data_IF_940463741471
#
_entry.id   IF_940463741471
#
_cell.length_a   1.000
_cell.length_b   1.000
_cell.length_c   1.000
_cell.angle_alpha   90.00
_cell.angle_beta   90.00
_cell.angle_gamma   90.00
#
_symmetry.space_group_name_H-M   'P 1'
#
loop_
_entity.id
_entity.type
_entity.pdbx_description
1 polymer ?
#
# COMPACT_ATOMS: atom_id res chain seq x y z
N UNK A 1 -26.18 -51.33 7.49
CA UNK A 1 -24.71 -51.13 7.76
C UNK A 1 -24.11 -49.64 6.79
N UNK A 2 -24.58 -48.80 7.47
CA UNK A 2 -24.25 -47.69 6.69
C UNK A 2 -23.33 -46.81 7.01
N UNK A 3 -22.56 -46.69 5.85
CA UNK A 3 -20.98 -46.16 6.22
C UNK A 3 -21.03 -44.37 5.72
N UNK A 4 -20.70 -43.89 6.80
CA UNK A 4 -20.62 -42.24 6.78
C UNK A 4 -19.19 -41.26 5.93
N UNK A 5 -19.35 -41.83 5.09
CA UNK A 5 -17.93 -40.86 4.45
C UNK A 5 -18.12 -39.77 5.12
N UNK A 6 -16.77 -39.00 5.57
CA UNK A 6 -16.38 -37.78 5.64
C UNK A 6 -15.79 -37.19 4.50
N UNK A 7 -15.87 -36.22 3.90
CA UNK A 7 -15.44 -35.60 2.47
C UNK A 7 -14.40 -34.56 3.41
N UNK A 8 -13.54 -34.71 3.48
CA UNK A 8 -12.57 -33.12 3.75
C UNK A 8 -12.29 -32.87 2.38
N UNK A 9 -12.90 -31.67 2.35
CA UNK A 9 -12.42 -30.58 1.47
C UNK A 9 -11.43 -29.95 2.07
N UNK A 10 -10.09 -30.66 1.27
CA UNK A 10 -9.03 -30.01 1.54
C UNK A 10 -8.61 -29.17 0.19
N UNK A 11 -8.55 -28.24 0.01
CA UNK A 11 -8.45 -27.91 -1.57
C UNK A 11 -8.43 -26.13 -1.38
N UNK A 12 -7.94 -24.94 -0.44
CA UNK A 12 -7.85 -24.17 -0.94
C UNK A 12 -6.77 -24.02 -2.01
N UNK A 13 -7.24 -24.27 -3.28
CA UNK A 13 -6.44 -23.76 -4.49
C UNK A 13 -6.15 -22.09 -4.77
N UNK A 14 -4.72 -22.17 -4.50
CA UNK A 14 -4.47 -20.60 -4.90
C UNK A 14 -4.23 -20.48 -6.29
N UNK A 15 -5.22 -20.24 -7.11
CA UNK A 15 -5.34 -19.86 -8.53
C UNK A 15 -4.35 -18.46 -8.86
N UNK A 16 -2.94 -19.34 -9.79
CA UNK A 16 -1.92 -18.57 -10.36
C UNK A 16 -2.86 -17.70 -11.41
N UNK A 17 -2.54 -16.63 -11.00
CA UNK A 17 -3.09 -15.17 -11.91
C UNK A 17 -3.76 -16.11 -13.81
N UNK A 18 -5.33 -15.86 -14.11
CA UNK A 18 -5.09 -16.08 -15.22
C UNK A 18 -6.87 -16.41 -15.23
N UNK A 19 -7.79 -15.18 -15.45
CA UNK A 19 -9.09 -14.94 -15.99
C UNK A 19 -10.05 -16.17 -15.87
N UNK A 20 -10.96 -16.21 -14.98
CA UNK A 20 -12.10 -17.13 -14.69
C UNK A 20 -12.16 -17.11 -12.78
N UNK A 21 -13.48 -16.07 -12.37
CA UNK A 21 -14.06 -16.72 -11.20
C UNK A 21 -13.22 -16.50 -10.00
N UNK A 22 -11.59 -15.77 -9.90
CA UNK A 22 -10.80 -15.23 -8.40
C UNK A 22 -12.06 -14.30 -7.87
N UNK A 23 -12.13 -14.69 -6.48
CA UNK A 23 -12.49 -13.34 -6.25
C UNK A 23 -11.06 -12.75 -5.70
N UNK A 24 -11.99 -11.20 -5.79
CA UNK A 24 -10.59 -10.08 -5.55
C UNK A 24 -10.55 -9.87 -4.01
N UNK A 25 -8.82 -9.68 -3.91
CA UNK A 25 -8.80 -9.39 -2.50
C UNK A 25 -9.73 -8.37 -1.70
N UNK A 26 -10.66 -7.04 -2.21
CA UNK A 26 -11.29 -6.33 -1.41
C UNK A 26 -12.72 -7.11 -1.42
N UNK A 27 -13.03 -8.22 -2.19
CA UNK A 27 -14.05 -8.53 -2.28
C UNK A 27 -14.16 -9.26 -0.74
N UNK A 28 -13.00 -10.14 -0.59
CA UNK A 28 -12.64 -11.26 0.12
C UNK A 28 -12.43 -10.86 1.42
N UNK A 29 -11.52 -9.62 1.95
CA UNK A 29 -11.17 -9.38 3.01
C UNK A 29 -11.84 -7.59 3.93
N UNK A 30 -12.25 -7.20 2.62
CA UNK A 30 -12.99 -6.13 2.98
C UNK A 30 -12.39 -4.60 3.43
N UNK A 31 -11.47 -4.76 3.55
CA UNK A 31 -10.33 -3.38 3.80
C UNK A 31 -11.12 -2.23 3.85
N UNK A 32 -10.74 -1.22 5.36
CA UNK A 32 -10.96 0.34 5.02
C UNK A 32 -10.64 0.95 4.23
N UNK A 33 -9.54 0.64 3.38
CA UNK A 33 -8.78 1.65 2.19
C UNK A 33 -8.00 0.46 1.67
N UNK A 34 -7.60 0.36 0.31
CA UNK A 34 -7.15 -0.34 -0.77
C UNK A 34 -6.90 0.65 -1.70
N UNK A 35 -5.25 0.50 -1.96
CA UNK A 35 -4.58 1.17 -3.12
C UNK A 35 -3.57 0.52 -3.79
N UNK A 36 -4.01 0.17 -4.99
CA UNK A 36 -3.33 -0.67 -5.51
C UNK A 36 -3.48 -0.52 -6.65
N UNK A 37 -2.13 -0.65 -7.63
CA UNK A 37 -1.76 -0.52 -9.05
C UNK A 37 -2.60 -1.23 -10.08
N UNK A 38 -2.91 -2.19 -9.34
CA UNK A 38 -3.84 -3.46 -9.98
C UNK A 38 -5.09 -3.46 -9.61
N UNK A 39 -5.76 -3.98 -10.19
CA UNK A 39 -7.26 -4.71 -9.49
C UNK A 39 -7.41 -5.37 -8.70
N UNK A 40 -8.18 -5.05 -7.53
CA UNK A 40 -8.04 -6.09 -6.71
C UNK A 40 -9.54 -5.58 -5.49
N UNK A 41 -10.60 -5.61 -6.53
CA UNK A 41 -12.29 -5.28 -6.45
C UNK A 41 -12.87 -5.21 -7.85
N UNK A 42 -14.25 -6.12 -7.58
CA UNK A 42 -14.90 -6.42 -8.58
C UNK A 42 -15.16 -5.20 -9.51
N UNK A 43 -15.70 -3.93 -7.96
CA UNK A 43 -16.54 -2.96 -8.56
C UNK A 43 -15.08 -2.04 -9.14
N UNK A 44 -13.89 -1.55 -8.64
CA UNK A 44 -13.15 -0.76 -9.37
C UNK A 44 -12.89 -0.75 -10.96
N UNK A 45 -13.01 0.74 -10.48
CA UNK A 45 -13.12 0.67 -12.51
C UNK A 45 -11.80 1.47 -12.92
N UNK A 46 -11.02 2.25 -12.15
CA UNK A 46 -10.22 3.05 -12.07
C UNK A 46 -9.40 2.65 -10.83
N UNK A 47 -7.64 2.75 -11.05
CA UNK A 47 -6.67 2.84 -10.61
C UNK A 47 -5.73 3.85 -10.30
N UNK A 48 -5.45 5.13 -10.73
CA UNK A 48 -5.11 6.37 -10.62
C UNK A 48 -5.81 7.16 -11.46
N UNK A 49 -5.43 8.77 -11.09
CA UNK A 49 -5.56 9.94 -12.11
C UNK A 49 -4.36 10.29 -12.28
N UNK A 50 -3.90 10.67 -13.53
CA UNK A 50 -2.72 11.20 -13.69
C UNK A 50 -2.65 12.53 -14.56
N UNK A 51 -2.17 13.64 -14.36
CA UNK A 51 -1.85 15.09 -15.31
C UNK A 51 -0.74 14.78 -15.63
N UNK A 52 -0.70 15.22 -17.62
CA UNK A 52 0.46 14.82 -18.22
C UNK A 52 1.37 16.77 -17.81
N UNK A 53 2.28 16.86 -18.05
CA UNK A 53 3.21 17.92 -17.72
C UNK A 53 2.80 18.86 -18.68
N UNK A 54 2.96 18.73 -19.84
CA UNK A 54 2.89 19.29 -21.38
C UNK A 54 1.86 19.87 -21.20
N UNK A 55 0.49 20.43 -20.89
CA UNK A 55 -0.78 20.95 -20.58
C UNK A 55 -1.57 20.79 -19.60
N UNK A 56 -1.09 20.33 -18.61
CA UNK A 56 -1.54 19.46 -17.48
C UNK A 56 -3.13 19.52 -17.86
N UNK A 57 -3.74 18.46 -18.67
CA UNK A 57 -4.25 18.00 -18.98
C UNK A 57 -5.03 16.68 -18.25
N UNK A 58 -5.80 16.16 -17.40
CA UNK A 58 -5.99 14.93 -16.68
C UNK A 58 -6.82 13.33 -17.01
N UNK A 59 -6.49 12.20 -16.72
CA UNK A 59 -7.22 10.87 -17.28
C UNK A 59 -6.69 10.57 -16.22
N UNK A 60 -8.27 9.48 -16.15
CA UNK A 60 -8.20 8.34 -15.36
C UNK A 60 -7.74 7.17 -16.16
N UNK A 61 -6.70 6.76 -15.22
CA UNK A 61 -5.87 5.54 -15.68
C UNK A 61 -6.57 4.01 -14.55
N UNK A 62 -7.62 3.30 -15.82
CA UNK A 62 -8.41 2.05 -15.46
C UNK A 62 -7.28 0.81 -15.32
N UNK A 63 -7.68 -0.46 -16.02
CA UNK A 63 -7.67 -1.42 -15.77
C UNK A 63 -7.53 -2.15 -16.99
N UNK A 64 -6.66 -2.60 -17.27
CA UNK A 64 -6.90 -4.00 -18.93
C UNK A 64 -6.68 -5.39 -18.28
N UNK A 65 -7.60 -6.21 -18.24
CA UNK A 65 -7.62 -7.28 -17.57
C UNK A 65 -7.62 -6.49 -15.99
N UNK A 66 -6.98 -7.72 -14.97
CA UNK A 66 -6.28 -7.05 -13.55
C UNK A 66 -5.09 -5.66 -13.58
N UNK A 67 -4.46 -5.74 -14.80
CA UNK A 67 -3.39 -4.75 -14.95
C UNK A 67 -3.64 -3.70 -14.56
N UNK A 68 -2.90 -2.14 -14.48
CA UNK A 68 -2.72 -1.13 -14.90
C UNK A 68 -3.11 -1.26 -16.73
N UNK A 69 -3.76 -0.40 -16.83
CA UNK A 69 -3.99 0.32 -18.25
C UNK A 69 -2.78 0.79 -18.90
N UNK A 70 -1.37 0.35 -19.02
CA UNK A 70 -0.48 0.65 -19.43
C UNK A 70 -0.28 1.17 -20.81
N UNK A 71 -1.45 0.89 -21.41
CA UNK A 71 -1.12 1.45 -22.85
C UNK A 71 -1.90 2.80 -22.74
N UNK A 72 -3.28 2.78 -21.86
CA UNK A 72 -3.65 4.62 -21.89
C UNK A 72 -2.68 4.94 -21.48
N UNK A 73 -2.14 4.59 -20.08
CA UNK A 73 -1.23 6.19 -19.56
C UNK A 73 -0.18 6.02 -20.38
N UNK A 74 0.90 5.11 -21.52
CA UNK A 74 1.64 5.25 -22.16
C UNK A 74 1.55 6.38 -23.18
N UNK A 75 0.20 6.34 -24.27
CA UNK A 75 -0.01 7.16 -24.86
C UNK A 75 -0.72 8.07 -24.63
N UNK A 76 -1.20 8.52 -23.43
CA UNK A 76 -1.68 10.09 -22.37
C UNK A 76 -0.39 10.48 -22.41
N UNK A 77 0.52 9.78 -21.74
CA UNK A 77 1.76 10.60 -21.78
C UNK A 77 2.83 10.55 -22.21
N UNK A 78 2.81 10.52 -23.73
CA UNK A 78 3.44 10.52 -24.87
C UNK A 78 4.94 11.59 -25.24
N UNK A 79 5.65 11.44 -24.92
CA UNK A 79 6.63 12.72 -25.11
C UNK A 79 6.74 13.95 -23.35
N UNK A 80 5.76 12.98 -22.85
CA UNK A 80 6.10 14.20 -21.42
C UNK A 80 5.93 13.38 -20.55
N UNK A 81 5.77 14.06 -19.46
CA UNK A 81 6.02 13.24 -17.51
C UNK A 81 4.52 13.01 -17.37
N UNK A 82 4.06 12.02 -16.35
CA UNK A 82 2.87 12.05 -16.04
C UNK A 82 3.12 11.98 -14.44
N UNK A 83 2.52 12.84 -14.08
CA UNK A 83 2.35 12.67 -12.46
C UNK A 83 0.88 12.40 -11.39
N UNK A 84 1.18 11.62 -10.37
CA UNK A 84 -0.08 11.21 -9.73
C UNK A 84 -1.09 12.28 -9.00
N UNK A 85 -2.09 12.24 -9.69
CA UNK A 85 -2.93 13.99 -8.64
C UNK A 85 -4.43 13.08 -7.80
N UNK A 86 -4.69 11.54 -8.16
CA UNK A 86 -5.69 10.76 -7.18
C UNK A 86 -4.75 9.54 -7.45
N UNK A 87 -5.36 8.64 -6.14
CA UNK A 87 -4.57 7.19 -6.16
C UNK A 87 -5.92 6.93 -5.46
N UNK A 88 -6.88 6.17 -6.65
CA UNK A 88 -8.34 5.50 -6.19
C UNK A 88 -8.18 4.77 -4.92
N UNK A 89 -8.84 4.61 -4.36
CA UNK A 89 -9.45 3.25 -3.30
C UNK A 89 -10.47 2.43 -3.94
N UNK A 90 -9.75 1.71 -3.97
CA UNK A 90 -10.97 0.51 -4.19
C UNK A 90 -11.86 -0.71 -3.36
N UNK A 91 -11.44 0.09 -1.98
CA UNK A 91 -12.30 -0.55 -0.49
C UNK A 91 -13.80 -0.22 -0.91
N UNK A 92 -13.99 0.62 -1.77
CA UNK A 92 -15.61 0.95 -1.95
C UNK A 92 -15.77 2.07 -1.00
N UNK A 93 -15.06 2.70 0.12
CA UNK A 93 -15.59 3.34 0.73
C UNK A 93 -14.98 4.72 0.27
N UNK A 94 -14.95 5.02 -0.95
CA UNK A 94 -14.47 6.54 -1.58
C UNK A 94 -13.31 6.97 -0.57
N UNK A 95 -12.60 6.70 0.05
CA UNK A 95 -11.16 7.48 0.70
C UNK A 95 -10.17 7.55 -0.14
N UNK A 96 -10.08 7.97 -1.33
CA UNK A 96 -8.94 8.60 -2.25
C UNK A 96 -8.50 9.05 -1.74
N UNK A 97 -6.58 9.27 -1.88
CA UNK A 97 -5.63 10.04 -2.03
C UNK A 97 -5.71 10.81 -2.58
N UNK A 98 -5.46 12.41 -2.81
CA UNK A 98 -5.44 13.04 -3.64
C UNK A 98 -3.92 14.28 -3.39
N UNK A 99 -3.39 15.16 -4.67
CA UNK A 99 -2.61 15.84 -3.93
C UNK A 99 -2.83 16.94 -5.19
N UNK A 100 -3.62 17.92 -5.14
CA UNK A 100 -4.11 19.04 -5.45
C UNK A 100 -2.69 20.01 -6.03
N UNK A 101 -1.90 19.96 -5.97
CA UNK A 101 -0.76 21.06 -5.78
C UNK A 101 0.23 20.31 -7.28
N UNK A 102 0.38 19.84 -7.66
CA UNK A 102 1.23 20.16 -9.00
C UNK A 102 2.68 19.94 -8.85
N UNK A 103 3.49 20.52 -8.24
CA UNK A 103 4.80 20.34 -7.38
C UNK A 103 4.76 19.51 -6.50
N UNK A 104 4.21 19.07 -5.90
CA UNK A 104 4.01 17.86 -4.75
C UNK A 104 3.35 16.55 -5.43
N UNK A 105 2.84 16.40 -6.77
CA UNK A 105 2.62 15.31 -6.77
C UNK A 105 3.45 14.16 -7.35
N UNK A 106 3.83 12.71 -6.70
CA UNK A 106 4.25 11.76 -7.61
C UNK A 106 4.09 11.39 -8.55
N UNK A 107 5.88 11.13 -9.45
CA UNK A 107 5.94 10.63 -10.59
C UNK A 107 5.62 9.34 -10.81
N UNK A 108 4.20 8.95 -11.65
CA UNK A 108 4.16 7.57 -12.54
C UNK A 108 4.72 7.35 -14.42
N UNK A 109 5.11 8.35 -14.72
CA UNK A 109 5.34 7.86 -15.92
C UNK A 109 6.86 9.26 -16.39
N UNK A 110 7.97 8.99 -16.76
CA UNK A 110 9.06 9.84 -17.37
C UNK A 110 9.09 10.26 -18.50
N UNK A 111 8.92 10.72 -19.49
CA UNK A 111 9.07 11.46 -21.00
C UNK A 111 8.39 10.06 -21.88
N UNK A 112 6.59 9.61 -21.43
CA UNK A 112 5.97 8.44 -22.08
C UNK A 112 6.51 6.97 -21.31
N UNK A 113 7.64 6.95 -20.69
CA UNK A 113 7.88 5.42 -20.27
C UNK A 113 7.73 5.26 -18.71
N UNK A 114 6.70 4.48 -18.27
CA UNK A 114 6.00 4.32 -17.13
C UNK A 114 7.46 3.79 -16.10
N UNK A 115 7.35 4.55 -14.72
CA UNK A 115 7.98 3.89 -14.21
C UNK A 115 7.41 2.41 -13.24
N UNK A 116 8.14 1.70 -13.00
CA UNK A 116 8.25 0.46 -12.73
C UNK A 116 9.19 -0.31 -11.45
N UNK A 117 9.03 -1.34 -10.60
CA UNK A 117 9.80 -2.07 -9.56
C UNK A 117 9.27 -3.30 -10.49
N UNK A 118 10.42 -4.65 -10.65
CA UNK A 118 10.14 -5.77 -10.89
C UNK A 118 8.91 -5.95 -11.75
N UNK A 119 9.28 -5.32 -12.76
CA UNK A 119 8.32 -5.06 -14.25
C UNK A 119 6.76 -4.82 -13.99
N UNK A 120 6.79 -3.94 -13.04
CA UNK A 120 5.39 -3.35 -13.19
C UNK A 120 5.15 -1.89 -12.63
N UNK A 121 4.36 -1.65 -12.85
CA UNK A 121 4.08 0.01 -12.74
C UNK A 121 4.27 0.65 -11.02
N UNK A 122 4.74 1.10 -10.83
CA UNK A 122 4.95 1.81 -9.67
C UNK A 122 5.21 3.53 -9.28
N UNK A 123 4.34 3.94 -8.58
CA UNK A 123 4.73 5.70 -8.18
C UNK A 123 5.59 5.79 -7.55
N UNK A 124 6.84 6.92 -7.88
CA UNK A 124 7.64 7.40 -7.83
C UNK A 124 7.66 8.84 -7.07
N UNK A 125 7.77 8.62 -5.70
CA UNK A 125 8.21 9.96 -4.79
C UNK A 125 9.64 10.20 -4.94
N UNK A 126 9.37 11.75 -4.94
CA UNK A 126 11.41 11.90 -5.31
C UNK A 126 12.09 12.58 -4.03
N UNK A 127 11.02 12.12 -2.68
CA UNK A 127 11.68 12.37 -1.35
C UNK A 127 12.03 14.26 -1.08
N UNK A 128 11.38 15.09 -1.70
CA UNK A 128 11.48 16.33 -1.38
C UNK A 128 10.05 17.20 -1.51
N UNK A 129 8.85 16.95 -1.84
CA UNK A 129 7.96 17.59 -1.65
C UNK A 129 6.64 16.60 -2.44
N UNK A 130 6.77 15.17 -2.54
CA UNK A 130 5.64 14.84 -3.09
C UNK A 130 4.99 13.96 -1.97
N UNK A 131 3.38 14.06 -2.37
CA UNK A 131 2.81 13.19 -0.99
C UNK A 131 1.14 12.75 -1.75
N UNK A 132 0.44 11.90 -1.25
CA UNK A 132 -0.98 11.61 -2.06
C UNK A 132 -1.64 11.62 -0.67
N UNK A 133 -2.56 12.18 -0.35
CA UNK A 133 -3.42 12.22 1.17
C UNK A 133 -4.91 11.70 0.73
N UNK A 134 -5.34 10.85 2.40
CA UNK A 134 -6.67 11.50 2.81
C UNK A 134 -6.48 11.81 3.75
N UNK A 135 -7.45 12.34 4.41
CA UNK A 135 -7.86 13.92 5.16
C UNK A 135 -9.66 13.09 6.21
N UNK A 136 -9.68 13.33 7.18
CA UNK A 136 -11.24 13.62 8.03
C UNK A 136 -11.25 12.06 8.09
N UNK A 137 -10.40 11.17 8.45
CA UNK A 137 -10.55 9.50 8.57
C UNK A 137 -10.87 9.78 9.92
N UNK A 138 -11.42 8.80 10.58
CA UNK A 138 -11.97 7.96 11.58
C UNK A 138 -11.42 6.63 12.31
N UNK A 139 -10.13 6.48 13.00
CA UNK A 139 -9.42 5.16 13.34
C UNK A 139 -8.98 5.18 14.50
N UNK A 140 -9.24 4.06 15.18
CA UNK A 140 -8.22 3.34 15.70
C UNK A 140 -7.51 2.30 15.67
N UNK A 141 -6.85 1.56 16.87
CA UNK A 141 -6.94 -0.13 16.78
C UNK A 141 -8.06 -1.27 17.36
N UNK A 142 -8.03 -1.94 16.92
CA UNK A 142 -7.29 -2.93 16.21
C UNK A 142 -6.95 -2.12 14.62
N UNK A 143 -5.39 -2.75 14.06
CA UNK A 143 -5.39 -2.48 12.92
C UNK A 143 -4.62 -3.17 11.92
N UNK A 144 -4.70 -3.34 11.00
CA UNK A 144 -3.14 -4.05 9.84
C UNK A 144 -3.24 -2.97 8.84
N UNK A 145 -1.86 -3.12 8.68
CA UNK A 145 -1.29 -1.84 7.38
C UNK A 145 -0.61 -3.19 6.19
N UNK A 146 -0.54 -2.92 5.26
CA UNK A 146 -0.06 -3.56 4.22
C UNK A 146 0.61 -2.23 3.24
N UNK A 147 1.87 -2.34 2.95
CA UNK A 147 2.17 -1.63 2.41
C UNK A 147 3.41 -2.41 1.09
N UNK A 148 3.05 -1.97 -0.42
CA UNK A 148 4.38 -2.71 -1.12
C UNK A 148 5.10 -1.81 -1.73
N UNK A 149 6.35 -1.69 -1.28
CA UNK A 149 7.62 -0.91 -1.99
C UNK A 149 8.79 -0.99 -2.32
N UNK A 150 9.41 0.21 -3.32
CA UNK A 150 10.87 -0.44 -3.05
C UNK A 150 11.43 1.25 -2.79
N UNK A 151 12.44 1.02 -1.66
CA UNK A 151 12.89 1.60 -1.43
C UNK A 151 14.40 2.34 -1.83
N UNK A 152 14.32 3.50 -2.17
CA UNK A 152 15.74 4.54 -2.84
C UNK A 152 16.11 5.48 -1.87
N UNK A 153 15.81 5.89 -1.12
CA UNK A 153 16.35 6.99 -0.06
C UNK A 153 16.46 6.06 0.98
N UNK A 154 16.82 7.36 2.09
CA UNK A 154 17.35 6.70 4.05
C UNK A 154 16.57 7.44 4.92
N UNK A 155 15.79 7.60 4.22
CA UNK A 155 14.85 8.94 5.38
C UNK A 155 13.17 9.10 4.64
N UNK A 156 12.44 9.30 5.51
CA UNK A 156 11.11 9.39 5.55
C UNK A 156 10.22 8.66 6.15
N UNK A 157 9.06 9.27 6.01
CA UNK A 157 7.42 8.56 6.93
C UNK A 157 6.72 8.96 6.33
N UNK A 158 5.34 7.77 6.01
CA UNK A 158 4.60 7.32 5.54
C UNK A 158 3.23 6.50 6.36
N UNK A 159 2.26 6.11 5.68
CA UNK A 159 1.30 5.56 6.22
C UNK A 159 0.14 6.01 7.04
N UNK A 160 -0.31 5.88 7.69
CA UNK A 160 -1.09 6.28 8.82
C UNK A 160 -0.82 7.23 9.50
N UNK A 161 -1.56 8.59 10.12
CA UNK A 161 -0.92 9.89 11.32
C UNK A 161 -2.24 9.80 11.41
N UNK A 162 -1.90 10.30 12.84
CA UNK A 162 -2.96 10.92 13.86
C UNK A 162 -2.01 12.64 13.71
N UNK A 163 -2.63 14.16 13.97
CA UNK A 163 -2.55 15.18 14.32
C UNK A 163 -1.21 15.79 15.12
N UNK A 164 -1.20 14.56 16.27
CA UNK A 164 -0.03 15.15 17.31
C UNK A 164 0.96 13.56 17.75
N UNK A 165 0.01 12.77 17.37
CA UNK A 165 1.02 11.29 17.57
C UNK A 165 0.87 10.66 16.62
N UNK A 166 2.30 10.27 15.40
CA UNK A 166 2.48 9.55 15.10
C UNK A 166 2.41 8.39 14.52
N UNK A 167 1.99 7.66 14.39
CA UNK A 167 1.99 5.93 14.08
C UNK A 167 2.30 5.96 12.35
N UNK A 168 3.58 5.83 11.71
CA UNK A 168 3.55 5.42 10.68
C UNK A 168 4.88 4.52 10.12
N UNK A 169 4.98 3.94 8.85
CA UNK A 169 6.37 3.75 8.49
C UNK A 169 7.39 4.59 8.25
N UNK A 170 8.60 4.13 8.41
CA UNK A 170 9.83 4.88 8.80
C UNK A 170 10.93 4.18 7.94
N UNK A 171 11.14 5.41 6.69
CA UNK A 171 12.38 4.29 6.07
C UNK A 171 13.49 5.08 6.83
N UNK A 172 14.46 4.28 7.16
CA UNK A 172 16.14 4.75 7.48
C UNK A 172 16.63 4.08 6.95
N UNK A 173 17.90 4.72 7.43
CA UNK A 173 19.22 4.29 6.73
C UNK A 173 19.73 2.70 6.52
N UNK A 174 19.29 1.98 7.83
CA UNK A 174 19.08 1.04 8.64
C UNK A 174 18.12 -0.09 8.22
N UNK A 175 17.37 0.91 7.43
CA UNK A 175 15.95 -0.29 7.48
C UNK A 175 14.52 0.56 7.36
N UNK A 176 13.49 -0.22 7.36
CA UNK A 176 12.09 0.46 7.64
C UNK A 176 11.11 -0.29 8.86
N UNK A 177 10.98 0.60 9.71
CA UNK A 177 10.47 0.83 11.12
C UNK A 177 9.06 1.42 11.05
N UNK A 178 8.37 0.61 11.82
CA UNK A 178 7.03 2.19 12.62
C UNK A 178 7.81 2.94 13.58
N UNK A 179 7.12 4.01 13.91
CA UNK A 179 7.70 5.30 14.30
C UNK A 179 6.35 5.92 15.23
N UNK A 180 6.63 6.00 16.37
CA UNK A 180 5.26 6.59 17.26
C UNK A 180 5.62 7.36 18.07
N UNK A 181 5.49 8.43 18.13
CA UNK A 181 5.82 9.43 19.09
C UNK A 181 7.25 9.83 19.52
N UNK A 182 8.05 9.89 18.90
CA UNK A 182 9.24 9.86 18.96
C UNK A 182 10.26 8.85 19.25
N UNK A 183 9.37 7.76 19.14
CA UNK A 183 10.19 6.38 19.21
C UNK A 183 10.11 5.25 17.84
N UNK A 184 11.01 4.76 17.62
CA UNK A 184 11.47 3.76 16.88
C UNK A 184 10.98 2.53 17.02
N UNK A 185 10.16 1.86 16.39
CA UNK A 185 10.01 0.45 16.66
C UNK A 185 10.02 -0.78 15.96
N UNK A 186 10.59 -1.85 16.25
CA UNK A 186 10.42 -3.04 15.32
C UNK A 186 12.22 -2.80 14.39
N UNK A 187 12.08 -4.04 14.53
CA UNK A 187 13.61 -4.53 13.48
C UNK A 187 13.14 -3.84 12.31
N UNK A 188 14.51 -3.64 12.00
CA UNK A 188 14.65 -3.00 10.16
C UNK A 188 14.31 -4.51 9.34
N UNK A 189 13.46 -3.46 8.21
CA UNK A 189 14.10 -4.36 7.26
C UNK A 189 15.22 -4.13 6.32
N UNK A 190 16.22 -5.15 6.43
CA UNK A 190 17.10 -4.20 5.48
C UNK A 190 17.70 -4.71 3.88
N UNK A 191 16.56 -4.62 3.47
CA UNK A 191 16.27 -5.08 2.16
C UNK A 191 16.67 -3.28 1.13
N UNK A 192 17.38 -3.14 0.38
CA UNK A 192 17.22 -2.31 -0.18
C UNK A 192 16.63 -2.66 -1.62
N UNK A 193 15.61 -3.47 -1.80
CA UNK A 193 15.00 -3.78 -2.71
C UNK A 193 13.22 -3.85 -2.55
N UNK A 194 12.35 -4.42 -3.33
CA UNK A 194 11.22 -4.69 -3.44
C UNK A 194 10.52 -5.02 -2.10
N UNK A 195 10.04 -4.78 -1.34
CA UNK A 195 9.17 -5.21 0.08
C UNK A 195 7.97 -5.32 0.07
N UNK A 196 6.94 -6.28 0.71
CA UNK A 196 5.78 -6.18 1.32
C UNK A 196 6.00 -6.69 2.71
N UNK A 197 5.52 -4.60 3.25
CA UNK A 197 5.72 -4.74 4.72
C UNK A 197 4.54 -4.99 5.48
N UNK A 198 4.19 -5.93 6.12
CA UNK A 198 2.68 -5.84 7.16
C UNK A 198 2.75 -5.53 8.40
N UNK A 199 2.43 -4.79 8.83
CA UNK A 199 2.04 -4.26 10.70
C UNK A 199 0.81 -4.49 11.35
N UNK A 200 0.76 -5.28 12.20
CA UNK A 200 -0.70 -5.56 12.59
C UNK A 200 -0.88 -4.80 13.90
N UNK A 201 -1.49 -4.26 14.65
CA UNK A 201 -1.72 -4.00 16.21
C UNK A 201 -2.90 -4.24 16.34
N UNK A 202 -2.72 -5.19 17.23
CA UNK A 202 -4.13 -6.09 18.40
C UNK A 202 -4.01 -4.45 19.35
N UNK A 203 -4.67 -4.65 20.36
CA UNK A 203 -5.65 -3.50 21.20
C UNK A 203 -4.83 -2.82 22.11
N UNK A 204 -3.94 -3.19 23.56
CA UNK A 204 -3.72 -2.14 23.85
C UNK A 204 -2.13 -2.42 24.52
N UNK A 205 -1.38 -3.49 24.60
CA UNK A 205 -0.18 -3.95 24.44
C UNK A 205 0.90 -3.73 23.30
N UNK A 206 2.12 -3.52 23.50
CA UNK A 206 3.19 -3.46 22.75
C UNK A 206 3.73 -5.05 22.26
N UNK A 207 3.39 -5.96 23.05
CA UNK A 207 3.88 -7.75 23.19
C UNK A 207 2.59 -7.86 21.98
N UNK A 208 1.72 -7.52 21.28
CA UNK A 208 0.97 -7.50 20.44
C UNK A 208 1.02 -7.22 19.50
N UNK A 209 2.07 -6.31 18.97
CA UNK A 209 2.30 -5.38 17.66
C UNK A 209 3.20 -6.78 17.18
N UNK A 210 3.09 -6.60 15.89
CA UNK A 210 3.57 -7.92 14.92
C UNK A 210 3.96 -7.26 13.55
N UNK A 211 5.22 -7.55 12.97
CA UNK A 211 6.05 -6.83 11.98
C UNK A 211 6.26 -8.16 11.13
N UNK A 212 5.86 -7.97 9.54
CA UNK A 212 6.03 -9.24 8.59
C UNK A 212 6.78 -8.50 7.74
N UNK A 213 7.64 -9.27 6.91
CA UNK A 213 8.51 -8.63 5.45
C UNK A 213 8.86 -10.03 4.76
N UNK A 214 8.15 -9.54 3.53
CA UNK A 214 8.05 -10.66 2.49
C UNK A 214 7.22 -11.93 2.85
N UNK A 215 6.26 -11.84 4.23
CA UNK A 215 5.58 -12.92 4.30
C UNK A 215 5.91 -13.53 5.76
N UNK A 216 7.43 -13.05 5.83
CA UNK A 216 7.97 -13.89 7.83
C UNK A 216 8.00 -12.89 8.56
N UNK A 217 7.45 -13.05 9.83
CA UNK A 217 7.92 -12.42 11.05
C UNK A 217 8.98 -11.84 11.45
N UNK A 218 8.95 -10.59 11.16
CA UNK A 218 10.24 -10.19 11.77
C UNK A 218 10.02 -9.64 13.31
N UNK A 219 10.80 -10.41 14.20
CA UNK A 219 10.93 -9.92 16.00
C UNK A 219 11.10 -8.67 16.63
N UNK A 220 10.20 -8.32 16.97
CA UNK A 220 9.93 -7.45 17.43
C UNK A 220 10.68 -6.67 18.66
N UNK A 221 11.43 -5.51 18.77
CA UNK A 221 11.81 -5.38 20.69
C UNK A 221 11.72 -4.44 20.81
N UNK A 222 9.45 -4.60 21.03
CA UNK A 222 9.17 -3.20 21.14
C UNK A 222 8.77 -2.77 22.61
N UNK A 223 8.89 -1.31 22.62
CA UNK A 223 8.54 -1.01 24.13
C UNK A 223 6.67 -0.24 24.00
N UNK A 224 6.42 0.14 25.46
CA UNK A 224 4.85 -0.13 25.10
C UNK A 224 4.45 1.24 24.77
N UNK A 225 3.54 1.29 23.14
CA UNK A 225 2.68 2.54 23.31
C UNK A 225 1.56 2.07 23.11
N UNK A 226 1.13 3.46 23.88
CA UNK A 226 -0.14 3.81 23.85
C UNK A 226 -1.42 3.79 23.36
N UNK A 227 -2.65 3.91 23.06
CA UNK A 227 -3.57 3.90 22.41
C UNK A 227 -3.61 4.90 21.30
N UNK A 228 -4.23 4.45 19.98
CA UNK A 228 -3.58 5.24 18.86
C UNK A 228 -4.95 5.63 17.92
N UNK A 229 -4.93 6.68 17.73
CA UNK A 229 -6.19 7.40 16.93
C UNK A 229 -5.18 7.68 15.62
N UNK A 230 -6.19 7.48 14.38
CA UNK A 230 -5.53 7.87 13.06
C UNK A 230 -6.69 9.09 12.54
N UNK A 231 -6.60 10.11 11.99
CA UNK A 231 -7.49 10.97 11.24
C UNK A 231 -7.02 11.47 9.73
N UNK A 232 -5.88 11.13 9.38
CA UNK A 232 -5.29 11.09 8.21
C UNK A 232 -4.47 9.62 7.47
N UNK A 233 -4.49 9.55 5.88
CA UNK A 233 -3.76 8.74 5.61
C UNK A 233 -2.33 9.99 4.33
N UNK A 234 -1.33 9.62 4.98
CA UNK A 234 -0.05 10.44 3.78
C UNK A 234 0.90 9.35 3.28
N UNK A 235 0.97 9.26 2.10
CA UNK A 235 1.89 8.33 1.09
C UNK A 235 2.97 9.77 0.63
N UNK A 236 4.10 8.95 1.05
CA UNK A 236 5.24 9.32 0.17
C UNK A 236 5.60 10.78 1.58
N UNK A 237 4.90 11.03 2.55
CA UNK A 237 5.68 11.91 3.53
C UNK A 237 4.81 12.14 4.68
N UNK A 238 4.92 12.67 5.78
CA UNK A 238 4.44 13.11 7.19
C UNK A 238 4.00 14.36 6.89
N UNK A 239 2.55 14.38 6.95
CA UNK A 239 1.96 15.63 7.00
C UNK A 239 2.67 17.22 7.89
N UNK A 240 2.89 16.39 9.39
CA UNK A 240 3.49 17.68 10.15
C UNK A 240 5.06 18.34 10.08
N UNK A 241 5.65 17.39 9.17
CA UNK A 241 7.14 17.83 9.29
C UNK A 241 7.51 17.76 8.10
N UNK A 242 8.76 18.49 7.23
CA UNK A 242 9.49 17.84 6.06
C UNK A 242 9.97 17.06 5.51
N UNK A 243 9.68 15.66 6.01
CA UNK A 243 10.06 14.83 6.32
C UNK A 243 9.69 13.64 5.13
N UNK A 244 10.46 13.43 4.18
CA UNK A 244 9.82 12.89 2.18
C UNK A 244 10.61 11.50 2.37
N UNK A 245 9.84 10.85 1.40
CA UNK A 245 10.27 9.18 1.08
C UNK A 245 10.17 9.60 -0.24
N UNK A 246 11.80 8.73 -0.58
CA UNK A 246 12.04 8.82 -2.02
C UNK A 246 11.99 7.62 -1.73
N UNK A 247 10.94 6.87 -2.74
CA UNK A 247 10.49 5.52 -3.00
C UNK A 247 9.78 5.43 -3.77
N UNK A 248 9.96 3.77 -4.57
CA UNK A 248 8.26 3.42 -5.17
C UNK A 248 7.60 2.89 -4.36
N UNK A 249 6.02 3.30 -4.94
CA UNK A 249 4.94 2.37 -4.35
C UNK A 249 3.78 1.59 -5.39
N UNK A 250 3.57 0.76 -4.90
CA UNK A 250 2.96 -0.08 -5.60
C UNK A 250 1.27 -0.40 -5.22
N UNK A 251 1.44 -0.55 -3.95
CA UNK A 251 0.37 -0.49 -3.10
C UNK A 251 0.00 -0.35 -1.68
N UNK A 252 -0.88 0.28 -1.14
CA UNK A 252 -1.26 0.88 0.63
C UNK A 252 -2.62 0.00 0.97
N UNK A 253 -2.85 -0.97 1.58
CA UNK A 253 -4.10 -1.52 1.97
C UNK A 253 -4.25 -1.39 3.79
N UNK A 254 -5.22 -0.81 4.52
CA UNK A 254 -5.33 -0.55 5.29
C UNK A 254 -6.75 -1.55 5.94
N UNK A 255 -6.30 -2.16 7.06
CA UNK A 255 -7.87 -2.47 7.76
C UNK A 255 -8.12 -2.22 9.38
N UNK A 256 -9.17 -1.62 9.61
CA UNK A 256 -9.69 -1.38 10.79
C UNK A 256 -9.79 -2.44 11.77
N UNK A 257 -9.25 -3.73 11.76
CA UNK A 257 -9.12 -4.98 12.26
C UNK A 257 -7.87 -5.57 12.18
N UNK A 258 -7.78 -6.49 13.94
CA UNK A 258 -6.35 -7.37 13.39
C UNK A 258 -6.81 -8.15 12.99
N UNK A 259 -6.17 -8.54 11.47
CA UNK A 259 -6.35 -9.96 10.43
C UNK A 259 -5.66 -11.22 11.24
N UNK A 260 -6.33 -12.29 11.06
CA UNK A 260 -6.47 -13.43 11.68
C UNK A 260 -4.69 -14.29 10.79
N UNK A 261 -4.17 -14.87 11.15
CA UNK A 261 -3.61 -15.43 10.71
C UNK A 261 -3.77 -16.10 9.13
N UNK A 262 -4.47 -17.04 9.29
CA UNK A 262 -5.26 -17.27 7.88
C UNK A 262 -5.50 -16.18 6.82
N UNK A 263 -5.99 -14.77 7.14
CA UNK A 263 -6.17 -14.09 6.21
C UNK A 263 -4.99 -12.72 5.58
N UNK A 264 -3.81 -12.95 7.07
CA UNK A 264 -2.37 -12.15 6.49
C UNK A 264 -1.94 -13.25 5.99
N UNK A 265 -2.10 -14.33 5.50
CA UNK A 265 -1.29 -15.34 5.01
C UNK A 265 -1.84 -14.93 3.20
N UNK A 266 -3.18 -15.30 3.61
CA UNK A 266 -3.87 -15.19 1.66
C UNK A 266 -4.13 -13.92 1.25
N UNK A 267 -3.48 -12.67 1.91
CA UNK A 267 -3.29 -11.30 1.37
C UNK A 267 -2.02 -10.95 0.92
N UNK A 268 -0.75 -11.60 1.65
CA UNK A 268 0.38 -11.91 1.54
C UNK A 268 0.87 -12.46 0.21
N UNK A 269 -0.14 -13.54 -0.31
CA UNK A 269 0.51 -14.44 -0.98
C UNK A 269 -0.57 -13.67 -2.06
N UNK A 270 -1.57 -13.69 -2.32
CA UNK A 270 -2.35 -12.95 -3.32
C UNK A 270 -1.39 -11.95 -4.22
N UNK A 271 -0.89 -10.52 -2.86
CA UNK A 271 -0.15 -9.46 -3.33
C UNK A 271 0.97 -10.02 -3.83
N UNK A 272 1.71 -10.85 -3.19
CA UNK A 272 2.89 -11.83 -3.76
C UNK A 272 2.37 -12.75 -5.36
N UNK A 273 1.94 -13.48 -5.67
CA UNK A 273 1.35 -13.80 -6.69
C UNK A 273 1.26 -13.32 -7.81
N UNK A 274 0.86 -11.69 -7.72
CA UNK A 274 1.00 -10.70 -9.01
C UNK A 274 2.21 -9.85 -8.74
N UNK A 275 2.49 -9.00 -7.74
CA UNK A 275 4.07 -8.66 -8.12
C UNK A 275 5.33 -9.61 -8.15
N UNK A 276 5.58 -10.51 -7.43
CA UNK A 276 6.45 -11.48 -7.84
C UNK A 276 7.47 -11.09 -6.72
N UNK A 277 7.23 -10.68 -5.19
CA UNK A 277 8.04 -10.26 -4.35
C UNK A 277 9.14 -11.31 -3.77
N UNK A 278 8.83 -12.21 -3.76
CA UNK A 278 9.64 -13.24 -2.86
C UNK A 278 9.19 -14.84 -3.43
#
# INVERSE_FOLDING_TARGET
MYGYGYRYNSGLVVGAGGGGGDSYLVDDYAPYIAYDLRKISSTATNSIRVRRLSDNNELDIGFSGDALDESALTTFCSGTDGFVTTFYDQSGNSLDAVMATASSQPRICLNGVIDSVNGKPAILGDGVNDSLRKTGLTGSRPNTQIVLYDKIGTSGYFGAFVFNNITCFSLGATGSRIYQNGAAFGPYSTLNTQALLMFKSTELTTSDWKFYENGSEITNSGEAIGTFTYNNISLFDRPTNASRCNMYMQSYIMFNSDESTTNRLAIQDNINAYYTIY
#
